data_IF_101808074233
#
_entry.id   IF_101808074233
#
_cell.length_a   1.000
_cell.length_b   1.000
_cell.length_c   1.000
_cell.angle_alpha   90.00
_cell.angle_beta   90.00
_cell.angle_gamma   90.00
#
_symmetry.space_group_name_H-M   'P 1'
#
loop_
_entity.id
_entity.type
_entity.pdbx_description
1 polymer ?
#
# COMPACT_ATOMS: atom_id res chain seq x y z
N UNK A 1 -9.46 11.33 -11.45
CA UNK A 1 -9.36 10.22 -11.22
C UNK A 1 -7.76 9.81 -11.65
N UNK A 2 -6.81 9.97 -11.22
CA UNK A 2 -5.43 9.61 -11.91
C UNK A 2 -4.85 8.04 -11.77
N UNK A 3 -6.11 7.41 -11.92
CA UNK A 3 -5.37 5.79 -11.95
C UNK A 3 -4.71 5.37 -13.77
N UNK A 4 -5.82 6.43 -14.57
CA UNK A 4 -4.81 6.00 -16.17
C UNK A 4 -3.49 7.21 -16.33
N UNK A 5 -3.31 7.82 -15.10
CA UNK A 5 -1.84 8.40 -15.04
C UNK A 5 -0.83 7.48 -15.22
N UNK A 6 -1.39 5.75 -14.84
CA UNK A 6 -0.27 5.04 -14.80
C UNK A 6 0.33 4.68 -15.65
N UNK A 7 -0.24 4.52 -17.20
CA UNK A 7 0.25 4.73 -18.58
C UNK A 7 1.27 5.72 -18.86
N UNK A 8 1.34 6.65 -18.01
CA UNK A 8 2.12 7.65 -19.00
C UNK A 8 3.67 7.93 -17.67
N UNK A 9 3.59 7.27 -16.30
CA UNK A 9 4.36 6.34 -15.55
C UNK A 9 5.88 6.09 -16.48
N UNK A 10 6.71 6.63 -15.94
CA UNK A 10 8.22 5.81 -16.84
C UNK A 10 9.19 5.32 -16.19
N UNK A 11 9.08 5.32 -14.69
CA UNK A 11 10.01 4.94 -13.58
C UNK A 11 9.07 4.34 -12.84
N UNK A 12 9.73 3.29 -12.06
CA UNK A 12 8.76 2.89 -10.99
C UNK A 12 8.37 3.86 -10.19
N UNK A 13 9.15 4.70 -9.50
CA UNK A 13 8.39 5.58 -8.90
C UNK A 13 7.81 6.52 -8.97
N UNK A 14 7.77 6.67 -10.06
CA UNK A 14 6.61 7.58 -10.66
C UNK A 14 5.49 6.94 -11.30
N UNK A 15 5.47 5.20 -11.10
CA UNK A 15 4.46 4.57 -11.13
C UNK A 15 3.89 4.31 -9.65
N UNK A 16 4.53 4.44 -8.47
CA UNK A 16 4.26 4.28 -6.94
C UNK A 16 3.57 5.10 -6.89
N UNK A 17 3.92 6.77 -7.34
CA UNK A 17 3.67 7.65 -6.68
C UNK A 17 2.46 7.87 -7.18
N UNK A 18 1.75 7.80 -8.66
CA UNK A 18 0.60 7.92 -9.44
C UNK A 18 -0.44 6.93 -8.54
N UNK A 19 0.58 5.95 -8.33
CA UNK A 19 -0.73 4.97 -7.89
C UNK A 19 -0.91 5.02 -6.11
N UNK A 20 -0.44 5.78 -5.25
CA UNK A 20 -0.31 6.29 -3.95
C UNK A 20 -1.82 7.15 -4.29
N UNK A 21 -1.27 8.13 -4.79
CA UNK A 21 -2.27 9.32 -5.13
C UNK A 21 -3.31 9.19 -5.58
N UNK A 22 -4.03 7.06 -6.27
CA UNK A 22 -5.01 7.34 -6.85
C UNK A 22 -6.21 7.43 -6.15
N UNK A 23 -7.23 7.42 -7.02
CA UNK A 23 -8.66 7.91 -6.53
C UNK A 23 -9.73 6.54 -6.10
N UNK A 24 -9.13 5.16 -6.11
CA UNK A 24 -9.57 3.79 -6.12
C UNK A 24 -9.42 3.58 -4.45
N UNK A 25 -10.49 1.98 -4.36
CA UNK A 25 -10.09 1.97 -3.42
C UNK A 25 -8.77 1.03 -3.03
N UNK A 26 -8.12 1.02 -1.95
CA UNK A 26 -7.07 0.52 -1.69
C UNK A 26 -6.56 -0.75 -2.08
N UNK A 27 -5.66 -1.01 -2.68
CA UNK A 27 -5.66 -2.25 -3.39
C UNK A 27 -4.32 -2.42 -3.19
N UNK A 28 -3.01 -3.97 -3.55
CA UNK A 28 -1.83 -3.80 -3.53
C UNK A 28 -1.56 -3.59 -5.37
N UNK A 29 -0.14 -2.73 -5.50
CA UNK A 29 0.24 -3.01 -6.50
C UNK A 29 1.48 -3.09 -6.97
N UNK A 30 1.60 -3.82 -7.64
CA UNK A 30 3.07 -4.25 -8.12
C UNK A 30 3.35 -3.88 -9.98
N UNK A 31 4.98 -3.52 -9.45
CA UNK A 31 5.02 -2.75 -10.92
C UNK A 31 6.35 -3.00 -11.14
N UNK A 32 7.37 -2.72 -12.79
CA UNK A 32 8.58 -3.07 -12.93
C UNK A 32 9.03 -2.08 -13.74
N UNK A 33 9.71 -1.86 -14.18
CA UNK A 33 9.97 -0.52 -15.35
C UNK A 33 10.91 -1.25 -16.29
N UNK A 34 10.83 -0.38 -17.15
CA UNK A 34 12.18 -0.99 -18.67
C UNK A 34 13.81 -1.16 -18.06
N UNK A 35 14.35 -0.45 -16.90
CA UNK A 35 15.33 -1.06 -16.51
C UNK A 35 15.88 -2.12 -15.67
N UNK A 36 14.48 -2.89 -15.02
CA UNK A 36 14.73 -4.46 -14.50
C UNK A 36 14.10 -4.12 -12.80
N UNK A 37 13.61 -3.02 -12.41
CA UNK A 37 13.39 -2.33 -11.21
C UNK A 37 12.03 -2.48 -10.86
N UNK A 38 12.00 -3.73 -9.53
CA UNK A 38 10.77 -4.07 -9.01
C UNK A 38 10.29 -3.57 -8.07
N UNK A 39 8.99 -3.07 -7.91
CA UNK A 39 8.70 -2.55 -6.53
C UNK A 39 6.85 -2.88 -6.46
N UNK A 40 6.85 -3.17 -5.36
CA UNK A 40 5.40 -3.27 -4.11
C UNK A 40 5.24 -1.87 -3.31
N UNK A 41 3.65 -1.69 -3.54
CA UNK A 41 2.89 0.08 -2.76
C UNK A 41 1.92 -0.90 -2.73
N UNK A 42 0.75 0.49 -1.89
CA UNK A 42 -1.01 0.34 -2.18
C UNK A 42 -1.02 1.40 -2.94
N UNK A 43 -1.93 1.12 -4.20
CA UNK A 43 -2.68 1.68 -4.90
C UNK A 43 -4.00 2.34 -3.87
N UNK A 44 -4.11 3.70 -4.49
CA UNK A 44 -5.37 4.01 -3.53
C UNK A 44 -4.83 4.85 -2.38
N UNK A 45 -5.88 5.76 -1.61
CA UNK A 45 -5.62 6.93 -0.55
C UNK A 45 -5.40 5.79 0.31
N UNK A 46 -4.92 5.79 1.70
CA UNK A 46 -4.72 5.06 2.88
C UNK A 46 -5.33 6.52 3.60
N UNK A 47 -6.35 6.62 4.50
CA UNK A 47 -6.18 7.52 5.35
C UNK A 47 -5.46 7.71 6.62
N UNK A 48 -5.03 9.16 7.23
CA UNK A 48 -3.91 8.71 8.53
C UNK A 48 -5.10 8.96 9.37
N UNK A 49 -4.74 7.65 10.47
CA UNK A 49 -5.21 7.68 11.55
C UNK A 49 -4.51 8.34 12.99
N UNK A 50 -5.56 8.94 13.78
CA UNK A 50 -5.37 9.23 14.73
C UNK A 50 -5.81 8.69 15.89
N UNK A 51 -5.29 8.21 16.81
CA UNK A 51 -5.67 7.86 18.38
C UNK A 51 -6.01 6.23 18.16
N UNK A 52 -5.95 5.63 16.64
CA UNK A 52 -6.09 4.71 16.70
C UNK A 52 -5.49 3.72 15.52
N UNK A 53 -4.94 2.42 15.11
CA UNK A 53 -4.37 1.97 14.21
C UNK A 53 -5.47 1.05 13.14
N UNK A 54 -6.45 0.84 13.39
CA UNK A 54 -7.48 0.29 12.54
C UNK A 54 -7.57 -0.75 11.77
N UNK A 55 -7.68 -1.89 13.02
CA UNK A 55 -7.19 -3.02 13.34
C UNK A 55 -8.58 -3.78 14.41
N UNK A 56 -9.18 -2.74 14.96
CA UNK A 56 -10.16 -3.38 15.57
C UNK A 56 -11.21 -2.32 15.53
N UNK A 57 -12.24 -2.39 15.47
CA UNK A 57 -13.75 -1.46 15.98
C UNK A 57 -13.08 -0.63 17.06
N UNK A 58 -13.94 1.14 16.98
CA UNK A 58 -13.15 1.53 18.11
C UNK A 58 -14.60 2.65 18.10
N UNK A 59 -14.77 3.00 19.60
CA UNK A 59 -15.70 4.67 19.56
C UNK A 59 -14.67 5.84 18.49
N UNK A 60 -15.65 6.72 18.08
CA UNK A 60 -15.46 7.91 17.46
C UNK A 60 -16.14 9.15 18.64
N UNK A 61 -16.50 8.67 19.22
CA UNK A 61 -18.37 9.79 19.97
C UNK A 61 -17.68 10.98 20.51
N UNK A 62 -16.04 10.57 21.19
CA UNK A 62 -15.40 11.91 22.18
C UNK A 62 -14.55 12.84 20.92
N UNK A 63 -13.99 12.01 20.09
CA UNK A 63 -13.12 12.87 19.05
C UNK A 63 -12.01 12.28 19.27
N UNK A 64 -11.36 11.80 19.48
CA UNK A 64 -10.15 11.35 20.22
C UNK A 64 -9.56 10.32 19.16
N UNK A 65 -10.09 9.94 18.58
CA UNK A 65 -10.07 8.87 17.34
C UNK A 65 -10.72 9.40 16.27
N UNK A 66 -10.18 9.49 14.86
CA UNK A 66 -10.69 10.59 13.30
C UNK A 66 -9.70 10.10 12.46
N UNK A 67 -10.15 10.40 11.60
CA UNK A 67 -9.36 10.25 10.17
C UNK A 67 -9.03 11.89 10.10
N UNK A 68 -7.45 12.24 9.54
CA UNK A 68 -6.81 13.79 9.35
C UNK A 68 -6.55 13.59 8.15
N UNK A 69 -7.16 13.90 7.21
CA UNK A 69 -6.48 13.57 5.64
C UNK A 69 -5.77 11.82 5.16
N UNK A 70 -4.97 12.14 4.39
CA UNK A 70 -4.60 11.25 3.79
C UNK A 70 -2.89 11.26 3.95
N UNK A 71 -2.49 9.89 3.81
CA UNK A 71 -0.82 9.34 3.87
C UNK A 71 -0.17 10.14 2.73
N UNK A 72 0.88 10.86 2.68
CA UNK A 72 1.87 10.99 1.56
C UNK A 72 2.25 10.35 1.18
N UNK A 73 2.82 10.03 -0.72
CA UNK A 73 3.53 8.81 -1.01
C UNK A 73 4.89 8.89 -0.27
N UNK A 74 5.55 10.22 0.06
CA UNK A 74 6.80 9.07 1.34
C UNK A 74 6.10 8.36 2.55
N UNK A 75 4.92 8.34 2.85
CA UNK A 75 4.27 7.76 4.44
C UNK A 75 4.04 6.35 3.89
N UNK A 76 4.00 6.23 2.60
CA UNK A 76 3.18 4.39 1.74
C UNK A 76 3.92 3.62 2.40
N UNK A 77 3.83 2.30 2.51
CA UNK A 77 4.75 1.58 2.42
C UNK A 77 4.70 0.87 1.29
N UNK A 78 6.29 0.47 0.89
CA UNK A 78 6.90 0.48 -0.08
C UNK A 78 7.65 -0.54 -0.02
N UNK A 79 8.25 -1.07 -1.05
CA UNK A 79 9.03 -2.52 -1.49
C UNK A 79 9.92 -1.42 -2.55
N UNK A 80 11.35 -1.97 -2.57
CA UNK A 80 11.73 -1.42 -3.70
C UNK A 80 13.35 -2.89 -4.08
N UNK A 81 13.02 -3.00 -5.36
CA UNK A 81 14.18 -4.26 -5.50
C UNK A 81 14.93 -5.35 -4.11
N UNK A 82 14.05 -5.44 -3.50
CA UNK A 82 14.13 -6.48 -2.48
C UNK A 82 15.40 -7.27 -3.32
N UNK A 83 16.29 -7.75 -1.75
CA UNK A 83 17.64 -8.50 -1.46
C UNK A 83 16.78 -9.81 -2.20
N UNK A 84 16.15 -10.80 -1.90
CA UNK A 84 15.46 -11.65 -2.70
C UNK A 84 15.69 -11.36 -4.28
N UNK A 85 15.23 -10.33 -4.66
CA UNK A 85 14.94 -10.31 -6.20
C UNK A 85 13.67 -10.63 -7.04
N UNK A 86 12.85 -10.92 -5.91
CA UNK A 86 11.40 -11.23 -6.09
C UNK A 86 10.58 -10.39 -5.08
N UNK A 87 8.70 -10.42 -5.41
CA UNK A 87 7.66 -9.73 -4.80
C UNK A 87 6.82 -10.54 -5.28
N UNK A 88 6.22 -11.56 -3.52
CA UNK A 88 5.25 -12.31 -3.00
C UNK A 88 4.07 -11.68 -2.99
N UNK A 89 2.77 -11.58 -3.58
CA UNK A 89 1.66 -10.98 -2.96
C UNK A 89 0.47 -12.01 -2.57
N UNK A 90 -0.35 -12.25 -3.79
CA UNK A 90 -1.22 -12.94 -3.72
C UNK A 90 -2.45 -12.99 -2.70
N UNK A 91 -2.68 -11.59 -2.50
CA UNK A 91 -3.40 -11.52 -0.95
C UNK A 91 -3.18 -11.89 0.28
N UNK A 92 -2.02 -12.10 0.35
CA UNK A 92 -1.44 -12.66 1.62
C UNK A 92 -0.52 -11.11 2.15
N UNK A 93 -0.29 -11.19 3.33
CA UNK A 93 0.42 -9.82 3.48
C UNK A 93 2.40 -10.13 2.97
N UNK A 94 2.07 -8.73 3.16
CA UNK A 94 3.82 -7.97 2.03
C UNK A 94 4.50 -7.86 3.15
N UNK A 95 3.91 -6.85 4.19
CA UNK A 95 4.84 -6.10 4.80
C UNK A 95 4.68 -6.16 6.47
N UNK A 96 5.52 -6.00 7.38
CA UNK A 96 5.15 -5.91 8.90
C UNK A 96 5.71 -4.69 9.48
N UNK A 97 5.65 -4.77 10.59
CA UNK A 97 6.02 -3.79 11.57
C UNK A 97 5.31 -2.27 11.55
N UNK A 98 5.95 -1.42 11.48
CA UNK A 98 5.33 0.21 11.10
C UNK A 98 4.66 -0.12 9.54
N UNK A 99 5.22 -0.51 8.83
CA UNK A 99 4.53 -0.42 7.06
C UNK A 99 3.08 -1.14 7.55
N UNK A 100 3.15 -2.17 8.45
CA UNK A 100 2.13 -3.13 8.02
C UNK A 100 0.65 -1.72 8.96
N UNK A 101 1.21 -1.68 10.23
CA UNK A 101 0.15 -0.80 10.96
C UNK A 101 -0.40 0.64 9.77
N UNK A 102 0.49 1.29 9.13
CA UNK A 102 -0.16 2.24 8.14
C UNK A 102 -0.95 1.99 7.47
N UNK A 103 -0.85 0.54 7.01
CA UNK A 103 -2.05 -0.21 6.16
C UNK A 103 -3.44 -0.10 7.04
N UNK A 104 -3.50 -0.81 8.02
CA UNK A 104 -4.23 -0.97 9.06
C UNK A 104 -4.58 -2.55 9.17
N UNK A 105 -6.43 -2.90 9.64
CA UNK A 105 -6.60 -3.97 8.78
C UNK A 105 -6.86 -4.34 7.69
N UNK A 106 -5.79 -5.36 6.58
CA UNK A 106 -5.79 -5.77 5.49
C UNK A 106 -6.71 -6.42 5.17
N UNK A 107 -7.16 -7.52 5.60
CA UNK A 107 -7.87 -8.68 5.41
C UNK A 107 -7.01 -9.76 4.70
N UNK A 108 -6.37 -9.74 5.06
CA UNK A 108 -4.96 -10.82 4.79
C UNK A 108 -5.87 -12.11 4.76
N UNK A 109 -5.56 -12.77 3.50
CA UNK A 109 -5.44 -14.37 3.75
C UNK A 109 -3.93 -14.89 4.06
N UNK A 110 -4.07 -16.11 3.94
CA UNK A 110 -3.25 -16.96 5.24
C UNK A 110 -2.20 -17.26 4.33
N UNK A 111 -1.75 -16.79 2.87
CA UNK A 111 -0.64 -17.38 2.26
C UNK A 111 -0.63 -18.41 1.25
N UNK A 112 -1.86 -19.18 1.21
CA UNK A 112 -1.16 -20.40 0.41
C UNK A 112 -1.46 -20.26 -1.15
N UNK A 113 -1.62 -19.22 -1.64
CA UNK A 113 -1.40 -19.40 -2.96
C UNK A 113 0.12 -18.29 -3.10
N UNK A 114 0.45 -17.42 -2.06
CA UNK A 114 1.81 -16.90 -2.25
C UNK A 114 2.64 -17.99 -2.16
N UNK A 115 2.65 -18.90 -1.24
CA UNK A 115 3.57 -20.30 -0.74
C UNK A 115 3.93 -20.87 -2.16
N UNK A 116 2.94 -20.72 -3.07
CA UNK A 116 2.82 -21.43 -4.32
C UNK A 116 3.57 -21.55 -5.01
N UNK A 117 4.17 -19.81 -5.55
CA UNK A 117 4.82 -18.77 -5.96
C UNK A 117 6.42 -19.06 -6.15
#
# INVERSE_FOLDING_TARGET
MRFVDTERARTLEEAQRVANESGIPPQKFVCVDADGNIGWTVMGRIPRRIGHDGRVPTSWADGSRRWEGWLTPEEYPRIVNPEAGAIWTANARVVDGDMAARIGHGDYDLGARQGQI
#
